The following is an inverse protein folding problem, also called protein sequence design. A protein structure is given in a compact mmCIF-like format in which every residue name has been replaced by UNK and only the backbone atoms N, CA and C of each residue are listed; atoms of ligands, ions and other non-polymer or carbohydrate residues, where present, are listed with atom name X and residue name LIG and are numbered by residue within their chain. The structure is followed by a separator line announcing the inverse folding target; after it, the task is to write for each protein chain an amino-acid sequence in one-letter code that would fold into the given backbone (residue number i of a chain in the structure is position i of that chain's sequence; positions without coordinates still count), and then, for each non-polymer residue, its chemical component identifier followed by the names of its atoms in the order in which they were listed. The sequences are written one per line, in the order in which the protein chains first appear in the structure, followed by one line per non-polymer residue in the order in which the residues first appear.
data_IF_567109701757
#
_entry.id   IF_567109701757
#
_cell.length_a   1.000
_cell.length_b   1.000
_cell.length_c   1.000
_cell.angle_alpha   90.00
_cell.angle_beta   90.00
_cell.angle_gamma   90.00
#
_symmetry.space_group_name_H-M   'P 1'
#
loop_
_entity.id
_entity.type
_entity.pdbx_description
1 polymer ?
#
# COMPACT_ATOMS: atom_id res chain seq x y z
N UNK A 1 -6.65 50.64 -54.27
CA UNK A 1 -7.57 50.14 -53.58
C UNK A 1 -7.28 49.69 -52.30
N UNK A 2 -8.82 50.18 -51.43
CA UNK A 2 -8.15 50.13 -49.83
C UNK A 2 -8.91 48.79 -49.30
N UNK A 3 -9.27 47.99 -50.15
CA UNK A 3 -10.11 46.48 -49.73
C UNK A 3 -8.60 45.69 -48.13
N UNK A 4 -9.18 45.18 -47.61
CA UNK A 4 -8.03 44.14 -46.88
C UNK A 4 -7.60 42.82 -47.92
N UNK A 5 -8.56 42.69 -48.50
CA UNK A 5 -8.05 41.63 -49.58
C UNK A 5 -7.27 42.14 -50.89
N UNK A 6 -6.93 43.17 -51.69
CA UNK A 6 -6.41 43.63 -52.25
C UNK A 6 -4.77 44.22 -51.47
N UNK A 7 -4.73 44.62 -50.27
CA UNK A 7 -3.32 44.51 -49.57
C UNK A 7 -3.03 43.35 -49.58
N UNK A 8 -3.71 42.02 -48.80
CA UNK A 8 -3.28 40.91 -48.58
C UNK A 8 -2.80 39.91 -49.71
N UNK A 9 -3.01 40.33 -51.37
CA UNK A 9 -2.61 39.88 -52.41
C UNK A 9 -1.68 40.76 -53.07
N UNK A 10 -0.82 41.71 -52.48
CA UNK A 10 0.10 42.78 -52.97
C UNK A 10 -0.52 44.00 -54.00
N UNK A 11 -1.32 43.94 -53.63
CA UNK A 11 -2.02 45.19 -55.17
C UNK A 11 -2.17 46.52 -54.32
N UNK A 12 -1.67 47.31 -55.28
CA UNK A 12 -1.82 48.97 -54.86
C UNK A 12 -3.00 50.02 -56.24
N UNK A 13 -2.98 51.07 -55.56
CA UNK A 13 -3.94 51.61 -56.54
C UNK A 13 -3.90 51.68 -57.93
N UNK A 14 -2.22 51.16 -58.06
CA UNK A 14 -2.35 51.26 -59.60
C UNK A 14 -2.29 50.00 -60.43
N UNK A 15 -2.54 49.04 -59.98
CA UNK A 15 -2.59 47.18 -60.33
C UNK A 15 -3.49 47.24 -61.20
N UNK A 16 -3.10 46.55 -62.28
CA UNK A 16 -3.76 46.31 -63.23
C UNK A 16 -4.86 45.11 -63.06
N UNK A 17 -5.83 44.74 -63.84
CA UNK A 17 -6.43 43.13 -64.54
C UNK A 17 -5.30 42.34 -64.28
N UNK A 18 -4.63 42.29 -65.43
CA UNK A 18 -3.63 41.38 -65.43
C UNK A 18 -2.42 41.05 -64.09
N UNK A 19 -2.30 42.38 -63.72
CA UNK A 19 -1.69 42.13 -62.19
C UNK A 19 -2.33 41.33 -61.01
N UNK A 20 -3.80 41.64 -61.24
CA UNK A 20 -4.88 40.22 -59.83
C UNK A 20 -4.34 39.17 -60.76
N UNK A 21 -5.03 38.73 -62.18
CA UNK A 21 -5.08 37.72 -62.92
C UNK A 21 -3.89 36.87 -62.51
N UNK A 22 -2.47 37.28 -62.60
CA UNK A 22 -1.13 37.09 -62.35
C UNK A 22 -1.04 36.60 -60.69
N UNK A 23 -1.43 36.96 -59.88
CA UNK A 23 -1.14 37.38 -58.36
C UNK A 23 -2.32 36.09 -58.41
N UNK A 24 -3.68 36.05 -58.27
CA UNK A 24 -4.42 34.85 -58.47
C UNK A 24 -3.92 33.54 -59.01
N UNK A 25 -3.14 33.44 -60.09
CA UNK A 25 -2.63 32.63 -60.57
C UNK A 25 -1.15 31.75 -59.87
N UNK A 26 -0.54 32.82 -59.31
CA UNK A 26 0.35 32.40 -58.59
C UNK A 26 0.53 31.89 -57.22
N UNK A 27 -0.91 32.11 -56.89
CA UNK A 27 -1.25 31.30 -55.33
C UNK A 27 -1.38 29.63 -55.58
N UNK A 28 0.21 29.06 -54.78
CA UNK A 28 0.15 27.39 -55.13
C UNK A 28 -1.01 26.73 -54.23
N UNK A 29 -1.94 26.10 -55.04
CA UNK A 29 -2.76 24.68 -54.52
C UNK A 29 -1.82 23.99 -54.21
N UNK A 30 -1.81 23.66 -52.57
CA UNK A 30 -1.09 22.83 -51.62
C UNK A 30 -1.92 21.79 -50.85
N UNK A 31 -3.24 21.60 -51.51
CA UNK A 31 -3.71 20.39 -50.98
C UNK A 31 -4.14 20.16 -49.19
N UNK A 32 -4.81 19.68 -49.01
CA UNK A 32 -5.48 19.78 -47.52
C UNK A 32 -4.13 18.39 -46.68
N UNK A 33 -3.00 18.31 -46.83
CA UNK A 33 -2.53 17.17 -46.66
C UNK A 33 -1.09 18.25 -46.29
N UNK A 34 -0.88 18.98 -45.49
CA UNK A 34 0.00 19.77 -45.52
C UNK A 34 0.89 19.28 -43.77
N UNK A 35 2.59 19.64 -44.21
CA UNK A 35 3.20 19.36 -42.73
C UNK A 35 3.50 20.52 -42.49
N UNK A 36 2.68 21.15 -40.91
CA UNK A 36 3.97 22.04 -40.50
C UNK A 36 5.42 22.11 -39.71
N UNK A 37 6.10 22.94 -40.37
CA UNK A 37 7.71 22.84 -40.22
C UNK A 37 7.99 22.86 -38.79
N UNK A 38 6.87 22.86 -37.32
CA UNK A 38 7.35 23.35 -36.06
C UNK A 38 5.73 23.25 -35.25
N UNK A 39 6.00 23.09 -34.08
CA UNK A 39 4.91 22.98 -32.81
C UNK A 39 5.07 23.45 -31.75
N UNK A 40 4.64 24.73 -31.50
CA UNK A 40 5.32 25.34 -30.51
C UNK A 40 4.03 25.71 -29.60
N UNK A 41 4.10 26.58 -28.13
CA UNK A 41 2.75 27.27 -27.29
C UNK A 41 3.65 28.72 -27.33
N UNK A 42 2.27 29.31 -27.18
CA UNK A 42 1.95 30.83 -26.63
C UNK A 42 1.39 30.87 -24.95
N UNK A 43 0.95 31.88 -24.69
CA UNK A 43 0.47 31.96 -23.17
C UNK A 43 -0.65 30.99 -23.02
N UNK A 44 -1.81 31.12 -24.02
CA UNK A 44 -2.94 30.36 -24.37
C UNK A 44 -3.40 29.58 -25.41
N UNK A 45 -1.80 29.19 -26.20
CA UNK A 45 -2.87 28.46 -27.50
C UNK A 45 -0.89 27.54 -27.61
N UNK A 46 -1.87 26.77 -28.53
CA UNK A 46 -1.00 25.81 -29.01
C UNK A 46 -0.75 26.01 -30.67
N UNK A 47 0.36 26.06 -31.25
CA UNK A 47 0.25 26.52 -32.77
C UNK A 47 1.27 25.34 -33.79
N UNK A 48 0.69 25.15 -34.55
CA UNK A 48 1.43 24.83 -35.72
C UNK A 48 2.15 25.81 -36.25
N UNK A 49 3.57 26.10 -36.71
CA UNK A 49 3.70 27.18 -37.07
C UNK A 49 4.65 27.16 -38.07
N UNK A 50 5.19 27.37 -38.76
CA UNK A 50 5.99 27.56 -40.33
C UNK A 50 5.24 26.30 -41.36
N UNK A 51 4.64 26.78 -41.60
CA UNK A 51 3.40 26.24 -42.49
C UNK A 51 3.75 26.32 -43.88
N UNK A 52 3.33 26.15 -44.60
CA UNK A 52 3.40 26.39 -46.08
C UNK A 52 2.86 27.84 -46.56
N UNK A 53 3.92 28.36 -47.07
CA UNK A 53 2.86 29.84 -47.87
C UNK A 53 1.85 29.65 -49.02
N UNK A 54 0.42 30.10 -49.18
CA UNK A 54 -0.63 29.78 -50.09
C UNK A 54 -1.67 30.65 -49.73
N UNK A 55 -2.81 29.97 -49.62
CA UNK A 55 -3.52 30.68 -48.91
C UNK A 55 -3.35 31.57 -47.10
N UNK A 56 -2.72 31.10 -46.77
CA UNK A 56 -2.18 31.44 -45.46
C UNK A 56 -1.01 32.76 -45.74
N UNK A 57 -1.37 33.39 -45.13
CA UNK A 57 -0.70 34.88 -44.81
C UNK A 57 0.72 34.84 -45.18
N UNK A 58 1.41 35.52 -45.46
CA UNK A 58 3.10 35.61 -45.92
C UNK A 58 3.62 35.23 -44.21
N UNK A 59 5.04 34.41 -44.39
CA UNK A 59 6.26 34.82 -43.32
C UNK A 59 6.86 35.47 -42.93
N UNK A 60 5.92 36.52 -42.15
CA UNK A 60 6.59 37.76 -41.90
C UNK A 60 7.29 37.99 -40.21
N UNK A 61 6.83 36.74 -39.93
CA UNK A 61 7.84 36.24 -38.53
C UNK A 61 8.04 35.12 -38.31
N UNK A 62 8.87 35.06 -37.36
CA UNK A 62 9.77 33.66 -37.00
C UNK A 62 8.81 32.38 -36.88
N UNK A 63 7.58 32.50 -36.48
CA UNK A 63 6.30 31.66 -36.52
C UNK A 63 5.22 31.35 -37.61
N UNK A 64 5.41 32.36 -38.30
CA UNK A 64 4.53 32.78 -39.87
C UNK A 64 4.68 31.64 -40.88
N UNK A 65 3.66 31.42 -41.52
CA UNK A 65 2.33 31.62 -41.36
C UNK A 65 2.77 30.21 -40.45
N UNK A 66 1.31 30.15 -38.90
CA UNK A 66 1.06 29.67 -38.00
C UNK A 66 -0.67 29.32 -37.99
N UNK A 67 -1.58 28.00 -37.61
CA UNK A 67 -2.48 28.14 -37.44
C UNK A 67 -2.35 27.62 -35.83
N UNK A 68 -3.40 28.24 -34.97
CA UNK A 68 -3.39 27.90 -33.59
C UNK A 68 -4.68 27.19 -33.14
N UNK A 69 -4.57 27.02 -31.85
CA UNK A 69 -6.05 26.29 -31.36
C UNK A 69 -5.37 26.52 -29.57
N UNK A 70 -6.87 26.95 -29.01
CA UNK A 70 -6.69 27.20 -27.21
C UNK A 70 -6.09 26.31 -26.46
N UNK A 71 -5.55 26.94 -25.35
CA UNK A 71 -4.80 25.16 -25.00
C UNK A 71 -6.31 24.54 -24.42
N UNK A 72 -7.49 25.46 -23.77
CA UNK A 72 -8.63 24.53 -23.39
C UNK A 72 -9.17 23.56 -24.29
N UNK A 73 -8.73 23.19 -25.68
CA UNK A 73 -9.61 22.12 -26.68
C UNK A 73 -8.40 21.53 -26.27
N UNK A 74 -8.01 21.47 -25.69
CA UNK A 74 -6.54 19.81 -25.18
C UNK A 74 -7.22 19.69 -23.95
N UNK A 75 -6.90 18.24 -23.61
CA UNK A 75 -7.14 17.30 -22.02
C UNK A 75 -6.64 18.51 -20.70
N UNK A 76 -6.47 17.71 -20.06
CA UNK A 76 -5.96 18.34 -18.65
C UNK A 76 -5.12 17.31 -17.86
N UNK A 77 -4.78 16.45 -18.25
CA UNK A 77 -4.33 15.15 -17.62
C UNK A 77 -3.31 15.49 -16.88
N UNK A 78 -4.00 15.30 -15.57
CA UNK A 78 -3.12 15.12 -13.73
C UNK A 78 -1.52 14.07 -14.06
N UNK A 79 -1.09 14.65 -12.97
CA UNK A 79 0.32 14.21 -12.80
C UNK A 79 -0.18 12.43 -12.54
N UNK A 80 -0.98 12.18 -12.04
CA UNK A 80 -1.54 10.61 -11.28
C UNK A 80 -2.44 9.86 -12.98
N UNK A 81 -3.04 10.60 -13.97
CA UNK A 81 -3.86 10.10 -14.92
C UNK A 81 -2.57 9.36 -16.04
N UNK A 82 -1.41 10.48 -15.97
CA UNK A 82 -0.20 9.84 -16.88
C UNK A 82 0.76 8.74 -16.01
N UNK A 83 0.21 8.91 -14.76
CA UNK A 83 1.38 7.76 -14.47
C UNK A 83 1.02 6.36 -14.85
N UNK A 84 -0.77 6.35 -14.73
CA UNK A 84 -1.20 5.29 -15.09
C UNK A 84 -1.85 4.95 -16.87
N UNK A 85 -0.31 5.60 -17.26
CA UNK A 85 -0.55 5.57 -18.90
C UNK A 85 -0.74 6.45 -19.99
N UNK A 86 -1.91 7.36 -19.46
CA UNK A 86 -1.93 8.56 -20.14
C UNK A 86 -1.07 9.44 -20.76
N UNK A 87 -1.19 9.46 -21.96
CA UNK A 87 -0.03 10.83 -22.63
C UNK A 87 -0.64 11.81 -22.53
N UNK A 88 0.13 12.88 -21.97
CA UNK A 88 0.05 14.60 -21.99
C UNK A 88 -0.34 14.87 -23.17
N UNK A 89 -1.58 15.37 -23.45
CA UNK A 89 -2.28 16.20 -24.04
C UNK A 89 -2.87 17.24 -22.93
N UNK A 90 -2.13 18.46 -22.45
CA UNK A 90 -2.55 18.93 -21.40
C UNK A 90 -2.68 20.46 -22.07
N UNK A 91 -3.91 21.41 -21.35
CA UNK A 91 -3.58 22.81 -20.82
C UNK A 91 -2.41 23.10 -20.76
N UNK A 92 -1.50 22.70 -20.11
CA UNK A 92 -0.50 22.87 -19.78
C UNK A 92 0.96 22.67 -20.28
N UNK A 93 0.85 22.46 -21.25
CA UNK A 93 1.91 22.45 -22.88
C UNK A 93 1.76 21.29 -23.36
N UNK A 94 2.76 21.03 -24.37
CA UNK A 94 3.05 20.09 -25.63
C UNK A 94 3.98 18.91 -24.79
N UNK A 95 3.96 17.73 -24.85
CA UNK A 95 5.25 16.94 -24.93
C UNK A 95 5.59 17.06 -23.37
N UNK A 96 4.77 16.97 -22.18
CA UNK A 96 4.95 17.15 -21.13
C UNK A 96 5.15 15.59 -20.82
N UNK A 97 6.15 15.12 -20.06
CA UNK A 97 6.69 13.63 -19.71
C UNK A 97 7.11 13.59 -18.39
N UNK A 98 6.33 12.07 -17.78
CA UNK A 98 6.79 12.29 -16.46
C UNK A 98 7.44 10.69 -16.11
N UNK A 99 8.76 10.78 -16.10
CA UNK A 99 9.53 9.65 -15.93
C UNK A 99 9.37 8.81 -14.52
N UNK A 100 8.67 8.23 -13.85
CA UNK A 100 8.47 7.21 -12.46
C UNK A 100 10.16 6.54 -12.86
N UNK A 101 10.55 6.47 -11.55
CA UNK A 101 11.49 6.20 -10.94
C UNK A 101 11.73 4.83 -11.07
N UNK A 102 12.51 3.77 -11.75
CA UNK A 102 12.16 2.14 -11.73
C UNK A 102 12.75 2.31 -10.35
N UNK A 103 12.76 0.98 -9.13
CA UNK A 103 13.16 0.72 -7.68
C UNK A 103 13.17 -0.81 -8.00
N UNK A 104 12.76 -1.56 -9.68
CA UNK A 104 12.78 -3.16 -8.66
C UNK A 104 13.97 -3.86 -8.72
N UNK A 105 14.92 -3.07 -8.70
CA UNK A 105 16.39 -4.18 -8.16
C UNK A 105 17.14 -3.28 -7.18
N UNK A 106 16.64 -1.94 -6.02
CA UNK A 106 17.06 -1.30 -5.16
C UNK A 106 16.83 -2.08 -4.08
N UNK A 107 18.11 -2.09 -3.22
CA UNK A 107 18.18 -2.91 -1.91
C UNK A 107 18.42 -1.31 -1.23
N UNK A 108 17.20 -1.21 -0.08
CA UNK A 108 16.80 -0.57 1.32
C UNK A 108 17.69 -1.22 2.62
N UNK A 109 18.42 0.35 3.14
CA UNK A 109 18.34 -0.39 4.38
C UNK A 109 17.12 -0.05 5.55
N UNK A 110 16.68 -0.61 6.16
CA UNK A 110 15.78 -0.52 7.49
C UNK A 110 16.71 -0.16 8.74
N UNK A 111 15.67 0.68 9.49
CA UNK A 111 16.06 1.26 10.32
C UNK A 111 14.79 1.01 11.78
N UNK A 112 14.70 0.96 13.18
CA UNK A 112 13.63 0.89 14.13
C UNK A 112 13.74 2.27 14.62
N UNK A 113 14.18 3.24 14.38
CA UNK A 113 14.51 4.61 14.35
C UNK A 113 12.70 5.27 13.58
N UNK A 114 12.32 5.72 14.51
CA UNK A 114 11.13 6.49 13.77
C UNK A 114 11.46 8.08 13.10
N UNK A 115 12.43 8.80 13.67
CA UNK A 115 12.99 9.69 13.08
C UNK A 115 13.34 9.73 12.09
N UNK A 116 13.98 8.60 11.82
CA UNK A 116 14.82 8.52 10.41
C UNK A 116 14.23 8.22 9.37
N UNK A 117 13.34 9.33 8.21
CA UNK A 117 12.44 8.88 7.19
C UNK A 117 13.32 9.17 6.05
N UNK A 118 14.51 9.13 6.28
CA UNK A 118 15.92 8.61 5.18
C UNK A 118 16.02 7.27 4.89
N UNK A 119 15.15 6.15 5.56
CA UNK A 119 15.55 4.79 5.67
C UNK A 119 14.03 4.19 5.64
N UNK A 120 14.10 2.78 5.45
CA UNK A 120 12.59 2.16 5.73
C UNK A 120 12.83 1.68 6.82
N UNK A 121 11.19 1.81 7.66
CA UNK A 121 11.18 2.11 9.14
C UNK A 121 10.99 0.24 9.37
N UNK A 122 11.16 -0.74 10.54
CA UNK A 122 10.43 -1.33 10.71
C UNK A 122 10.28 -2.05 12.13
N UNK A 123 8.41 -2.35 12.52
CA UNK A 123 8.19 -3.16 14.00
C UNK A 123 7.49 -3.66 14.49
N UNK A 124 7.48 -4.33 15.44
CA UNK A 124 6.51 -5.63 15.61
C UNK A 124 5.47 -4.90 16.17
N UNK A 125 4.13 -5.12 15.45
CA UNK A 125 3.16 -4.55 16.17
C UNK A 125 2.16 -5.14 15.60
N UNK A 126 1.03 -5.38 16.46
CA UNK A 126 -0.56 -6.10 16.35
C UNK A 126 -0.34 -7.37 15.29
N UNK A 127 0.83 -7.94 15.99
CA UNK A 127 0.67 -9.45 15.57
C UNK A 127 1.31 -9.67 14.32
N UNK A 128 2.04 -8.11 13.68
CA UNK A 128 2.50 -8.36 12.14
C UNK A 128 3.66 -7.82 12.43
N UNK A 129 5.01 -8.16 11.61
CA UNK A 129 6.20 -7.25 11.25
C UNK A 129 5.41 -6.31 10.20
N UNK A 130 5.55 -5.21 10.23
CA UNK A 130 5.23 -3.84 9.71
C UNK A 130 6.42 -3.32 9.32
N UNK A 131 6.18 -3.00 8.12
CA UNK A 131 6.96 -2.24 7.11
C UNK A 131 6.89 -0.74 6.13
N UNK A 132 7.43 0.41 6.58
CA UNK A 132 7.07 1.74 6.19
C UNK A 132 8.51 1.91 4.71
N UNK A 133 8.66 1.62 3.61
CA UNK A 133 9.56 1.80 2.94
C UNK A 133 10.18 3.34 2.39
N UNK A 134 11.23 3.92 2.93
CA UNK A 134 11.93 4.71 2.65
C UNK A 134 11.35 5.64 1.29
N UNK A 135 11.73 4.67 -0.47
CA UNK A 135 11.19 5.16 -1.45
C UNK A 135 10.40 4.23 -1.87
N UNK A 136 9.15 5.08 -2.58
CA UNK A 136 8.13 4.01 -3.83
C UNK A 136 7.09 5.51 -3.76
N UNK A 137 5.75 5.03 -4.38
CA UNK A 137 4.86 5.95 -4.21
C UNK A 137 4.34 7.03 -3.10
N UNK A 138 4.52 6.70 -2.08
CA UNK A 138 4.08 6.32 -0.67
C UNK A 138 4.04 7.97 0.31
N UNK A 139 5.41 8.79 -0.47
CA UNK A 139 4.92 10.28 0.53
C UNK A 139 5.78 9.96 1.34
N UNK A 140 5.97 10.75 2.50
CA UNK A 140 6.35 10.91 3.65
C UNK A 140 5.84 9.21 4.65
N UNK A 141 6.88 8.82 5.70
CA UNK A 141 5.86 7.57 6.52
C UNK A 141 4.99 8.07 7.08
N UNK A 142 3.60 6.58 6.60
CA UNK A 142 2.18 6.90 7.09
C UNK A 142 2.24 5.87 7.64
N UNK A 143 1.85 4.91 8.72
CA UNK A 143 1.91 3.69 9.30
C UNK A 143 0.44 3.09 9.42
N UNK A 144 -0.23 4.02 8.36
CA UNK A 144 -2.06 3.72 8.48
C UNK A 144 -1.96 3.23 6.80
N UNK A 145 -1.33 4.01 5.84
CA UNK A 145 -1.52 3.98 4.21
C UNK A 145 -0.71 3.59 3.68
N UNK A 146 0.77 3.50 4.33
CA UNK A 146 2.07 3.14 3.45
C UNK A 146 2.74 1.82 3.86
N UNK A 147 1.69 1.31 5.06
CA UNK A 147 2.37 0.15 5.89
C UNK A 147 2.51 -0.84 5.08
N UNK A 148 3.05 -1.89 4.73
CA UNK A 148 2.95 -3.16 4.39
C UNK A 148 2.90 -4.14 5.69
N UNK A 149 1.91 -4.81 5.76
CA UNK A 149 2.16 -5.32 7.14
C UNK A 149 2.42 -7.31 6.39
N UNK A 150 3.35 -8.01 6.87
CA UNK A 150 3.49 -9.65 7.41
C UNK A 150 3.01 -10.18 8.45
N UNK A 151 2.02 -10.82 8.26
CA UNK A 151 1.19 -11.43 9.65
C UNK A 151 2.24 -12.80 10.15
N UNK A 152 2.36 -12.15 11.35
CA UNK A 152 3.16 -13.59 12.22
C UNK A 152 2.29 -13.97 12.37
N UNK A 153 2.27 -15.68 11.31
CA UNK A 153 0.72 -16.63 11.47
C UNK A 153 1.45 -17.31 13.32
N UNK A 154 0.87 -17.30 14.21
CA UNK A 154 0.48 -17.57 15.13
C UNK A 154 1.66 -18.93 15.46
N UNK A 155 3.21 -18.82 15.45
CA UNK A 155 3.70 -19.79 15.78
C UNK A 155 3.23 -20.63 17.40
N UNK A 156 3.60 -22.09 17.38
CA UNK A 156 3.35 -22.83 18.09
C UNK A 156 4.64 -22.44 19.38
N UNK A 157 4.39 -21.51 20.95
CA UNK A 157 5.28 -21.23 21.45
C UNK A 157 4.91 -21.96 22.57
N UNK A 158 6.33 -22.33 23.39
CA UNK A 158 6.70 -23.10 24.21
C UNK A 158 7.05 -22.72 25.11
N UNK A 159 6.83 -22.65 26.72
CA UNK A 159 7.13 -22.40 28.00
C UNK A 159 7.23 -23.27 29.16
N UNK A 160 8.48 -23.37 29.91
CA UNK A 160 8.56 -24.05 30.83
C UNK A 160 8.47 -23.43 32.22
N UNK A 161 7.90 -24.00 33.41
CA UNK A 161 8.63 -23.38 34.55
C UNK A 161 8.57 -24.39 35.88
N UNK A 162 8.42 -24.12 36.95
CA UNK A 162 8.79 -25.00 38.17
C UNK A 162 8.17 -24.30 39.56
N UNK A 163 6.55 -24.48 39.26
CA UNK A 163 5.75 -24.36 40.65
C UNK A 163 5.69 -24.90 42.15
N UNK A 164 5.37 -24.50 42.39
CA UNK A 164 4.74 -25.66 44.12
C UNK A 164 2.99 -25.58 44.11
N UNK A 165 2.70 -26.98 44.27
CA UNK A 165 1.54 -27.16 44.30
C UNK A 165 0.89 -26.76 45.50
N UNK A 166 -0.32 -26.28 45.59
CA UNK A 166 -1.41 -25.32 46.74
C UNK A 166 -1.23 -26.44 47.62
N UNK A 167 -1.44 -25.64 49.27
CA UNK A 167 -1.71 -26.83 50.46
C UNK A 167 -3.07 -27.21 50.59
N UNK A 168 -3.97 -26.81 49.90
CA UNK A 168 -5.42 -26.75 49.93
C UNK A 168 -5.96 -27.23 48.55
N UNK A 169 -6.94 -27.98 48.81
CA UNK A 169 -7.71 -28.61 47.38
C UNK A 169 -8.62 -27.74 46.75
N UNK A 170 -8.47 -27.61 45.22
CA UNK A 170 -10.00 -26.82 44.74
C UNK A 170 -10.88 -28.25 44.26
N UNK A 171 -12.04 -28.17 43.88
CA UNK A 171 -13.36 -28.89 43.65
C UNK A 171 -13.60 -28.46 41.89
N UNK A 172 -12.50 -29.55 41.30
CA UNK A 172 -12.75 -29.51 39.87
C UNK A 172 -13.83 -30.85 39.53
N UNK A 173 -13.82 -30.67 38.58
CA UNK A 173 -14.93 -31.27 38.00
C UNK A 173 -14.79 -32.36 36.87
N UNK A 174 -15.14 -33.60 37.81
CA UNK A 174 -15.03 -34.70 36.50
C UNK A 174 -15.61 -34.94 35.09
N UNK A 175 -14.73 -35.13 33.99
CA UNK A 175 -15.22 -35.08 32.59
C UNK A 175 -16.53 -35.98 32.16
N UNK A 176 -16.29 -36.63 32.73
CA UNK A 176 -17.39 -38.27 32.00
C UNK A 176 -18.68 -37.84 32.68
N UNK A 177 -18.81 -37.67 34.07
CA UNK A 177 -19.99 -37.49 35.19
C UNK A 177 -20.05 -36.66 35.69
N UNK A 178 -19.40 -35.35 35.96
CA UNK A 178 -19.75 -33.80 36.30
C UNK A 178 -19.67 -34.14 38.09
N UNK A 179 -19.22 -34.62 38.37
CA UNK A 179 -19.17 -35.41 39.92
C UNK A 179 -17.71 -33.88 40.30
N UNK A 180 -18.19 -33.91 41.70
CA UNK A 180 -16.67 -32.76 42.27
C UNK A 180 -15.98 -33.89 42.28
N UNK A 181 -14.47 -33.39 42.50
CA UNK A 181 -13.15 -33.89 41.92
C UNK A 181 -12.05 -32.87 42.52
N UNK A 182 -12.07 -33.16 44.10
CA UNK A 182 -11.02 -32.22 44.80
C UNK A 182 -9.44 -32.48 44.22
N UNK A 183 -9.02 -31.50 44.29
CA UNK A 183 -7.52 -31.71 43.66
C UNK A 183 -6.88 -30.67 44.05
N UNK A 184 -5.47 -30.95 44.77
CA UNK A 184 -4.17 -29.61 44.39
C UNK A 184 -4.05 -29.26 43.37
N UNK A 185 -3.92 -27.90 43.25
CA UNK A 185 -3.82 -27.06 42.26
C UNK A 185 -2.12 -26.24 41.91
N UNK A 186 -1.74 -26.50 40.55
CA UNK A 186 -1.46 -25.32 40.37
C UNK A 186 -1.48 -24.16 39.33
N UNK A 187 -1.09 -23.07 39.60
CA UNK A 187 -1.87 -21.59 38.66
C UNK A 187 -0.88 -20.62 37.99
N UNK A 188 -0.57 -21.22 37.15
CA UNK A 188 0.51 -19.83 36.20
C UNK A 188 -0.19 -18.98 35.81
N UNK A 189 0.20 -18.02 35.82
CA UNK A 189 -0.09 -16.33 35.00
C UNK A 189 0.72 -16.08 33.73
N UNK A 190 0.37 -16.31 32.76
CA UNK A 190 1.20 -15.87 31.63
C UNK A 190 1.46 -14.22 31.68
N UNK A 191 0.79 -13.72 32.12
CA UNK A 191 0.94 -12.00 32.34
C UNK A 191 0.52 -11.37 30.73
N UNK A 192 -0.18 -12.39 30.17
CA UNK A 192 -0.83 -12.25 28.56
C UNK A 192 -2.14 -13.09 28.37
N UNK A 193 -2.95 -12.51 27.56
CA UNK A 193 -3.86 -13.71 26.65
C UNK A 193 -3.74 -14.48 25.54
N UNK A 194 -3.63 -16.02 25.73
CA UNK A 194 -2.48 -16.48 25.18
C UNK A 194 -4.32 -18.06 24.79
N UNK A 195 -3.79 -18.61 24.15
CA UNK A 195 -4.36 -20.25 24.02
C UNK A 195 -3.66 -21.03 23.72
N UNK A 196 -3.59 -22.02 25.25
CA UNK A 196 -3.64 -23.19 25.37
C UNK A 196 -3.59 -24.44 23.91
N UNK A 197 -3.00 -25.08 23.56
CA UNK A 197 -2.74 -26.14 22.49
C UNK A 197 -2.72 -27.51 23.91
N UNK A 198 -1.85 -27.61 24.42
CA UNK A 198 -1.46 -28.57 25.10
C UNK A 198 -0.65 -28.50 26.41
N UNK A 199 -0.97 -28.62 27.79
CA UNK A 199 -0.29 -28.73 28.78
C UNK A 199 0.14 -29.82 29.16
N UNK A 200 1.54 -29.82 29.83
CA UNK A 200 2.19 -31.03 30.77
C UNK A 200 2.82 -30.82 32.29
N UNK A 201 2.02 -31.29 33.11
CA UNK A 201 2.61 -30.70 34.23
C UNK A 201 3.11 -32.64 35.40
N UNK A 202 4.66 -32.35 35.66
CA UNK A 202 5.12 -33.41 35.95
C UNK A 202 5.74 -33.57 37.95
N UNK A 203 5.29 -34.16 38.44
CA UNK A 203 5.50 -33.84 39.61
C UNK A 203 5.96 -35.33 40.81
N UNK A 204 7.01 -35.38 40.52
CA UNK A 204 7.81 -36.53 41.12
C UNK A 204 7.58 -37.97 39.93
N UNK A 205 6.60 -38.97 40.20
CA UNK A 205 6.70 -39.84 38.92
C UNK A 205 5.26 -39.47 38.28
N UNK A 206 4.30 -38.67 39.14
CA UNK A 206 3.40 -38.21 38.62
C UNK A 206 3.37 -37.38 36.92
N UNK A 207 3.16 -38.15 36.01
CA UNK A 207 2.65 -36.94 34.70
C UNK A 207 1.54 -36.59 33.98
N UNK A 208 0.72 -35.66 34.29
CA UNK A 208 -0.22 -35.35 33.88
C UNK A 208 0.03 -34.56 32.23
N UNK A 209 -0.92 -35.01 31.49
CA UNK A 209 -1.01 -33.99 30.45
C UNK A 209 -2.79 -33.75 30.17
N UNK A 210 -2.50 -32.28 29.23
CA UNK A 210 -3.92 -31.59 29.17
C UNK A 210 -4.02 -31.48 27.44
N UNK A 211 -5.33 -31.16 27.19
CA UNK A 211 -5.18 -31.25 25.78
C UNK A 211 -6.01 -29.62 25.63
N UNK A 212 -5.82 -29.09 24.32
CA UNK A 212 -6.40 -28.06 23.86
C UNK A 212 -8.38 -28.09 23.75
N UNK A 213 -8.69 -29.11 24.46
CA UNK A 213 -10.35 -28.87 25.02
C UNK A 213 -10.26 -28.52 26.28
N UNK A 214 -9.61 -28.76 27.07
CA UNK A 214 -9.60 -28.93 28.49
C UNK A 214 -9.70 -30.32 29.47
N UNK A 215 -8.90 -31.02 29.20
CA UNK A 215 -9.34 -32.63 29.55
C UNK A 215 -7.94 -32.90 30.38
N UNK A 216 -8.08 -33.40 31.33
CA UNK A 216 -6.67 -34.13 31.69
C UNK A 216 -7.07 -35.54 31.77
N UNK A 217 -5.84 -36.55 31.33
CA UNK A 217 -6.32 -37.88 31.21
C UNK A 217 -5.38 -38.88 32.05
N UNK A 218 -4.61 -38.32 32.49
CA UNK A 218 -3.73 -39.11 33.32
C UNK A 218 -3.61 -39.44 34.92
N UNK A 219 -4.54 -38.15 35.45
CA UNK A 219 -5.43 -37.91 36.92
C UNK A 219 -6.96 -38.16 37.04
N UNK A 220 -7.52 -38.87 36.26
CA UNK A 220 -8.83 -39.10 36.11
C UNK A 220 -9.34 -38.11 34.99
N UNK A 221 -10.25 -38.43 34.66
CA UNK A 221 -10.76 -37.25 33.81
C UNK A 221 -11.28 -35.79 34.08
N UNK A 222 -10.59 -35.25 33.97
CA UNK A 222 -10.62 -34.16 34.59
C UNK A 222 -11.35 -33.35 33.86
N UNK A 223 -12.23 -32.60 33.65
CA UNK A 223 -12.55 -31.13 33.18
C UNK A 223 -12.43 -29.92 33.43
N UNK A 224 -11.28 -28.85 33.01
CA UNK A 224 -10.94 -27.57 33.25
C UNK A 224 -11.90 -26.76 32.39
N UNK A 225 -12.59 -26.82 31.52
CA UNK A 225 -13.95 -26.21 30.59
C UNK A 225 -15.20 -25.96 31.31
N UNK A 226 -15.38 -27.33 32.09
CA UNK A 226 -16.54 -27.27 32.85
C UNK A 226 -16.55 -26.44 34.45
N UNK A 227 -15.22 -26.02 34.89
CA UNK A 227 -14.41 -25.68 36.12
C UNK A 227 -14.48 -23.92 35.38
N UNK A 228 -13.87 -23.40 34.37
CA UNK A 228 -13.75 -22.50 34.47
C UNK A 228 -14.28 -21.88 32.45
N UNK A 229 -15.14 -20.97 32.53
CA UNK A 229 -16.14 -20.75 31.42
C UNK A 229 -15.12 -19.73 30.17
N UNK A 230 -13.67 -20.07 30.17
CA UNK A 230 -12.86 -19.59 29.52
C UNK A 230 -11.34 -19.89 28.90
N UNK A 231 -10.96 -21.30 29.32
CA UNK A 231 -9.73 -21.48 30.11
C UNK A 231 -9.10 -20.76 28.85
N UNK A 232 -9.48 -21.33 27.59
CA UNK A 232 -8.65 -21.22 26.12
C UNK A 232 -7.98 -19.78 26.33
N UNK A 233 -8.85 -18.79 26.61
CA UNK A 233 -8.36 -17.27 26.57
C UNK A 233 -8.24 -16.42 27.73
N UNK A 234 -7.94 -17.21 29.05
CA UNK A 234 -7.51 -17.02 30.44
C UNK A 234 -6.35 -16.70 30.68
N UNK A 235 -5.85 -15.84 31.60
CA UNK A 235 -4.77 -15.10 32.08
C UNK A 235 -4.32 -16.47 32.75
N UNK A 236 -4.71 -16.86 33.75
CA UNK A 236 -4.95 -18.00 34.39
C UNK A 236 -4.89 -19.50 34.29
N UNK A 237 -4.21 -20.09 34.17
CA UNK A 237 -3.58 -21.70 33.88
C UNK A 237 -4.10 -22.50 34.97
N UNK A 238 -4.95 -23.91 35.41
CA UNK A 238 -4.73 -24.27 36.89
C UNK A 238 -4.35 -26.00 36.44
N UNK A 239 -3.36 -25.98 36.76
CA UNK A 239 -3.07 -27.70 36.84
C UNK A 239 -3.61 -28.84 37.59
N UNK A 240 -4.79 -29.84 37.83
CA UNK A 240 -4.92 -30.31 38.89
C UNK A 240 -3.28 -30.91 39.46
N UNK A 241 -3.52 -31.37 40.42
CA UNK A 241 -2.60 -32.15 41.19
C UNK A 241 -2.87 -33.35 42.17
N UNK A 242 -2.74 -34.64 42.55
CA UNK A 242 -2.58 -35.68 43.97
C UNK A 242 -2.16 -35.08 44.78
N UNK A 243 -0.78 -34.20 44.69
CA UNK A 243 -0.18 -33.95 45.89
C UNK A 243 -0.12 -32.57 46.09
N UNK A 244 -0.13 -32.22 47.05
CA UNK A 244 -0.06 -30.61 47.75
C UNK A 244 1.47 -30.41 48.66
N UNK A 245 1.91 -28.89 47.97
CA UNK A 245 2.81 -28.91 48.94
C UNK A 245 4.12 -29.34 48.27
N UNK A 246 3.89 -30.08 47.07
CA UNK A 246 5.23 -30.39 45.59
C UNK A 246 5.72 -29.61 44.85
N UNK A 247 6.66 -29.88 44.56
CA UNK A 247 7.17 -28.83 42.98
C UNK A 247 6.77 -29.78 42.36
N UNK A 248 6.34 -29.13 41.17
CA UNK A 248 6.11 -29.77 39.71
C UNK A 248 6.86 -29.01 39.05
N UNK A 249 7.07 -29.45 37.58
CA UNK A 249 7.27 -28.79 36.44
C UNK A 249 6.33 -29.03 35.67
N UNK A 250 6.22 -27.45 35.14
CA UNK A 250 4.80 -27.49 34.43
C UNK A 250 5.32 -26.74 32.55
N UNK A 251 5.12 -27.21 31.85
CA UNK A 251 5.20 -26.74 30.37
C UNK A 251 3.87 -26.85 29.90
N UNK A 252 4.11 -25.50 28.69
CA UNK A 252 2.69 -25.53 27.96
C UNK A 252 3.26 -25.24 26.46
N UNK A 253 2.62 -25.36 25.51
CA UNK A 253 2.06 -24.97 24.16
C UNK A 253 0.88 -23.86 23.71
N UNK A 254 1.75 -22.86 22.88
CA UNK A 254 -0.12 -21.94 23.36
C UNK A 254 0.59 -20.83 21.59
N UNK A 255 -0.68 -20.49 21.21
CA UNK A 255 -0.46 -19.54 20.49
C UNK A 255 -0.96 -18.10 20.96
#
# INVERSE_FOLDING_TARGET
MSSGLGKAIGLTSSSTWANIVNVINGIANRGTNQYAGDVGQGTDYIALNKIPVGYYGPANGSWSPEIRTPKSNFGSATAAQVLSGATFTSTAGLKATGTMKNWSKSIQTATTSTADQSKSCYRISNGNIEVVPAIGYWGMWDWNQSCIRVPIQSAVKYAKTTLTTSNNEYTFKNATNNNPEPRYFTSWDLNFSHKILSAKITIGNEVNMMSGDGYCTADGPIALAKTHPSWNTDRYFYFPSRFGGYKATVEIWYI
#
